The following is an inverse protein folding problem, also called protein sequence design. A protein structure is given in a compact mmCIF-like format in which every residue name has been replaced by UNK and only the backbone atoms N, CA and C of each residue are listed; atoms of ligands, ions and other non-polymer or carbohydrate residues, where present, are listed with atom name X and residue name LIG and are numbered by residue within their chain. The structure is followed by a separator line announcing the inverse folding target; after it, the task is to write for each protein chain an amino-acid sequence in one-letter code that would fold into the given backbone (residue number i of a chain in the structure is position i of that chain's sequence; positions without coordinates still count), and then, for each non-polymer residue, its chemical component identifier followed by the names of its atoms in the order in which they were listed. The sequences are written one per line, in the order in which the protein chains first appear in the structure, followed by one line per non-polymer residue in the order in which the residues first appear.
data_IF_854738634734
#
_entry.id   IF_854738634734
#
_cell.length_a   1.000
_cell.length_b   1.000
_cell.length_c   1.000
_cell.angle_alpha   90.00
_cell.angle_beta   90.00
_cell.angle_gamma   90.00
#
_symmetry.space_group_name_H-M   'P 1'
#
loop_
_entity.id
_entity.type
_entity.pdbx_description
1 polymer ?
#
# COMPACT_ATOMS: atom_id res chain seq x y z
N UNK A 1 4.57 20.41 -20.00
CA UNK A 1 4.52 19.71 -19.29
C UNK A 1 3.85 20.56 -18.64
N UNK A 2 3.95 22.22 -18.00
CA UNK A 2 4.03 23.40 -17.31
C UNK A 2 2.79 23.66 -18.11
N UNK A 3 2.70 24.09 -19.35
CA UNK A 3 1.37 24.37 -20.07
C UNK A 3 0.27 23.28 -19.80
N UNK A 4 -0.06 22.37 -19.68
CA UNK A 4 -0.83 21.36 -19.09
C UNK A 4 -1.56 21.00 -17.91
N UNK A 5 -0.46 21.70 -16.85
CA UNK A 5 -0.42 21.66 -15.18
C UNK A 5 -1.27 22.63 -15.42
N UNK A 6 -2.89 21.75 -14.50
CA UNK A 6 -3.90 22.27 -13.81
C UNK A 6 -3.90 22.90 -12.35
N UNK A 7 -2.76 21.76 -11.98
CA UNK A 7 -2.57 22.11 -10.35
C UNK A 7 -1.18 22.28 -10.29
N UNK A 8 -1.03 23.38 -9.20
CA UNK A 8 0.39 24.09 -8.63
C UNK A 8 1.08 23.01 -7.88
N UNK A 9 2.40 23.12 -8.17
CA UNK A 9 3.34 22.08 -6.88
C UNK A 9 2.47 22.60 -5.37
N UNK A 10 2.77 23.87 -5.14
CA UNK A 10 2.54 24.15 -3.84
C UNK A 10 1.23 24.00 -3.53
N UNK A 11 0.22 23.88 -4.36
CA UNK A 11 -1.49 23.19 -3.84
C UNK A 11 -1.53 21.70 -3.65
N UNK A 12 -0.82 21.00 -4.26
CA UNK A 12 -0.46 19.62 -3.86
C UNK A 12 0.28 19.43 -2.75
N UNK A 13 1.38 19.80 -2.35
CA UNK A 13 2.05 20.12 -1.29
C UNK A 13 1.03 20.86 -0.02
N UNK A 14 0.49 21.43 0.07
CA UNK A 14 -0.59 22.15 1.21
C UNK A 14 -1.56 20.85 1.33
N UNK A 15 -1.94 20.06 0.52
CA UNK A 15 -3.31 19.75 0.43
C UNK A 15 -2.16 17.76 1.49
N UNK A 16 -1.32 17.62 1.12
CA UNK A 16 -0.31 16.53 1.17
C UNK A 16 -0.21 17.16 2.88
N UNK A 17 0.35 17.99 3.32
CA UNK A 17 0.61 19.31 4.93
C UNK A 17 -0.70 18.61 5.65
N UNK A 18 -1.87 19.10 5.29
CA UNK A 18 -3.22 18.98 5.75
C UNK A 18 -3.66 17.50 5.68
N UNK A 19 -3.03 16.69 5.01
CA UNK A 19 -3.42 14.77 5.29
C UNK A 19 -2.66 14.26 5.87
N UNK A 20 -1.21 14.88 6.38
CA UNK A 20 -0.39 14.16 6.96
C UNK A 20 0.34 13.24 6.33
N UNK A 21 0.78 13.64 4.67
CA UNK A 21 1.19 12.33 4.06
C UNK A 21 2.34 13.18 3.38
N UNK A 22 3.32 12.43 2.57
CA UNK A 22 4.16 12.86 2.07
C UNK A 22 3.66 13.45 0.33
N UNK A 23 4.22 14.22 -0.06
CA UNK A 23 4.04 14.71 -1.34
C UNK A 23 5.17 14.11 -2.50
N UNK A 24 5.00 14.28 -3.69
CA UNK A 24 6.13 13.47 -4.39
C UNK A 24 4.69 13.86 -6.37
N UNK A 25 5.89 14.52 -7.00
CA UNK A 25 5.86 14.23 -8.28
C UNK A 25 6.49 13.59 -9.08
N UNK A 26 5.59 13.15 -10.03
CA UNK A 26 6.37 11.94 -11.09
C UNK A 26 5.58 12.05 -12.33
N UNK A 27 6.36 11.47 -13.38
CA UNK A 27 6.29 11.60 -14.55
C UNK A 27 6.57 9.87 -15.07
N UNK A 28 5.25 9.60 -15.69
CA UNK A 28 5.76 7.57 -15.67
C UNK A 28 6.31 7.81 -17.05
N UNK A 29 5.84 8.40 -18.11
CA UNK A 29 6.35 8.72 -19.38
C UNK A 29 7.48 9.27 -19.56
N UNK A 30 8.23 10.19 -18.66
CA UNK A 30 9.79 10.81 -18.60
C UNK A 30 10.73 9.83 -17.81
N UNK A 31 10.59 8.60 -17.17
CA UNK A 31 10.48 8.26 -16.08
C UNK A 31 11.12 8.84 -15.02
N UNK A 32 10.72 9.86 -14.65
CA UNK A 32 10.82 10.98 -13.05
C UNK A 32 10.53 10.64 -12.15
N UNK A 33 11.32 10.36 -10.74
CA UNK A 33 11.09 9.69 -9.29
C UNK A 33 9.56 8.79 -9.15
N UNK A 34 9.57 7.99 -10.55
CA UNK A 34 9.06 6.79 -10.11
C UNK A 34 9.64 5.65 -9.25
N UNK A 35 10.42 4.91 -9.70
CA UNK A 35 11.74 4.57 -8.62
C UNK A 35 11.95 5.02 -7.46
N UNK A 36 12.04 6.24 -7.36
CA UNK A 36 12.30 7.04 -6.11
C UNK A 36 10.88 7.05 -5.03
N UNK A 37 10.23 6.68 -5.62
CA UNK A 37 8.87 7.16 -4.83
C UNK A 37 8.36 5.96 -4.32
N UNK A 38 8.67 4.47 -4.88
CA UNK A 38 8.43 3.15 -4.17
C UNK A 38 9.70 2.82 -3.75
N UNK A 39 10.50 3.31 -3.71
CA UNK A 39 11.49 2.64 -2.71
C UNK A 39 11.65 3.86 -1.46
N UNK A 40 10.99 5.21 -1.23
CA UNK A 40 10.93 5.61 0.03
C UNK A 40 9.47 4.77 0.46
N UNK A 41 8.62 4.60 -0.05
CA UNK A 41 7.21 4.21 0.15
C UNK A 41 7.56 2.90 0.89
N UNK A 42 8.40 1.94 0.35
CA UNK A 42 9.19 0.72 1.00
C UNK A 42 9.61 0.93 2.11
N UNK A 43 10.94 1.73 2.36
CA UNK A 43 11.08 2.53 3.59
C UNK A 43 10.56 3.18 4.49
N UNK A 44 9.61 3.71 4.53
CA UNK A 44 8.33 4.10 5.41
C UNK A 44 7.62 2.33 5.84
N UNK A 45 7.38 1.75 4.79
CA UNK A 45 6.90 0.43 5.99
C UNK A 45 7.27 0.04 6.79
N UNK A 46 8.69 -0.25 6.10
CA UNK A 46 9.91 -0.94 7.09
C UNK A 46 10.05 -0.14 8.14
N UNK A 47 10.23 1.20 8.23
CA UNK A 47 10.32 1.88 9.18
C UNK A 47 9.03 1.87 10.36
N UNK A 48 8.54 1.58 9.55
CA UNK A 48 6.73 1.34 10.33
C UNK A 48 7.17 0.31 11.38
N UNK A 49 6.74 -1.31 10.49
CA UNK A 49 6.53 -2.59 11.02
C UNK A 49 7.72 -2.80 11.97
N UNK A 50 8.90 -1.74 12.40
CA UNK A 50 10.11 -1.92 12.74
C UNK A 50 9.38 -1.13 14.28
N UNK A 51 8.86 -0.26 14.27
CA UNK A 51 8.48 0.73 15.38
C UNK A 51 7.08 -0.57 16.37
N UNK A 52 6.59 -0.83 15.38
CA UNK A 52 5.68 -1.52 15.99
C UNK A 52 5.85 -2.81 17.16
N UNK A 53 7.28 -3.63 16.61
CA UNK A 53 7.77 -4.70 17.15
C UNK A 53 8.03 -4.11 18.52
N UNK A 54 8.89 -3.28 18.81
CA UNK A 54 9.64 -2.92 20.03
C UNK A 54 8.22 -1.99 21.09
N UNK A 55 7.07 -1.89 20.61
CA UNK A 55 6.21 -1.20 21.57
C UNK A 55 4.87 -2.28 21.87
N UNK A 56 5.03 -3.58 21.60
CA UNK A 56 4.47 -5.05 21.98
C UNK A 56 4.85 -5.95 21.96
N UNK A 57 5.17 -6.71 23.51
CA UNK A 57 5.69 -8.12 23.66
C UNK A 57 5.50 -9.46 23.41
N UNK A 58 3.74 -9.17 22.57
CA UNK A 58 2.88 -10.14 22.51
C UNK A 58 1.93 -9.53 20.66
N UNK A 59 2.49 -10.74 20.12
CA UNK A 59 1.48 -10.74 18.98
C UNK A 59 2.28 -11.45 17.85
N UNK A 60 3.83 -12.07 17.92
CA UNK A 60 4.66 -13.13 16.85
C UNK A 60 3.57 -14.42 16.40
N UNK A 61 2.02 -14.61 16.87
CA UNK A 61 1.35 -15.88 16.97
C UNK A 61 0.45 -15.94 15.87
N UNK A 62 0.42 -15.40 14.59
CA UNK A 62 -0.40 -15.38 13.71
C UNK A 62 0.28 -15.88 12.46
N UNK A 63 1.25 -16.48 12.08
CA UNK A 63 0.79 -18.18 11.91
C UNK A 63 0.44 -18.56 10.16
N UNK A 64 0.48 -18.20 9.17
CA UNK A 64 0.68 -18.09 8.11
C UNK A 64 -0.20 -19.65 7.66
N UNK A 65 -1.13 -19.30 7.17
CA UNK A 65 -2.37 -20.29 6.80
C UNK A 65 -1.58 -21.16 5.76
N UNK A 66 -1.32 -22.29 6.69
CA UNK A 66 -1.25 -23.32 5.55
C UNK A 66 -2.55 -24.22 4.93
N UNK A 67 -3.13 -23.98 4.11
CA UNK A 67 -4.14 -24.83 3.57
C UNK A 67 -3.90 -26.02 3.84
N UNK A 68 -4.61 -26.71 4.65
CA UNK A 68 -4.69 -28.33 4.64
C UNK A 68 -5.76 -28.44 4.24
N UNK A 69 -6.05 -29.36 3.03
CA UNK A 69 -6.87 -29.61 2.05
C UNK A 69 -7.84 -30.09 2.61
N UNK A 70 -8.92 -30.23 3.49
CA UNK A 70 -9.67 -30.93 3.86
C UNK A 70 -10.59 -31.99 2.64
N UNK A 71 -10.36 -32.73 2.25
CA UNK A 71 -10.99 -33.45 1.69
C UNK A 71 -12.60 -33.98 1.88
N UNK A 72 -13.81 -32.54 1.88
CA UNK A 72 -14.96 -32.69 2.58
C UNK A 72 -15.85 -33.11 0.91
N UNK A 73 -16.74 -34.24 1.02
CA UNK A 73 -17.42 -34.89 -0.55
C UNK A 73 -18.27 -34.13 -0.94
N UNK A 74 -18.48 -33.96 -2.57
CA UNK A 74 -18.63 -33.19 -3.40
C UNK A 74 -20.42 -34.03 -2.80
N UNK A 75 -21.38 -33.08 -2.76
CA UNK A 75 -23.33 -33.22 -3.24
C UNK A 75 -23.41 -32.22 -4.19
N UNK A 76 -23.11 -32.95 -5.30
CA UNK A 76 -24.49 -32.06 -5.65
C UNK A 76 -25.12 -30.89 -6.01
N UNK A 77 -24.34 -29.89 -6.60
CA UNK A 77 -24.96 -28.62 -7.83
C UNK A 77 -26.72 -28.24 -7.24
N UNK A 78 -26.39 -27.15 -8.08
CA UNK A 78 -26.22 -25.69 -7.89
C UNK A 78 -27.47 -25.02 -7.63
N UNK A 79 -27.09 -23.86 -7.49
CA UNK A 79 -27.88 -22.20 -7.58
C UNK A 79 -27.44 -20.75 -7.44
N UNK A 80 -26.82 -20.21 -8.56
CA UNK A 80 -26.56 -19.02 -8.07
C UNK A 80 -27.98 -18.34 -8.46
N UNK A 81 -28.04 -17.58 -7.06
CA UNK A 81 -28.85 -15.94 -7.38
C UNK A 81 -28.72 -14.72 -6.50
N UNK A 82 -28.43 -14.01 -7.00
CA UNK A 82 -28.23 -12.91 -6.12
C UNK A 82 -27.31 -11.80 -5.90
#
# INVERSE_FOLDING_TARGET
MEEERVVSTDRGRQLAEQLGVEFYETSAKENINVKSVFERLVDIICDKMSESLDSEPAMLQAGGQKLTEKKEQGNNSPNCNC
#
